data_IF_871389171901
#
_entry.id   IF_871389171901
#
_cell.length_a   1.000
_cell.length_b   1.000
_cell.length_c   1.000
_cell.angle_alpha   90.00
_cell.angle_beta   90.00
_cell.angle_gamma   90.00
#
_symmetry.space_group_name_H-M   'P 1'
#
loop_
_entity.id
_entity.type
_entity.pdbx_description
1 polymer ?
#
# COMPACT_ATOMS: atom_id res chain seq x y z
N UNK A 1 -16.57 36.39 12.57
CA UNK A 1 -17.27 35.10 11.88
C UNK A 1 -16.62 34.64 10.54
N UNK A 2 -16.71 35.60 9.00
CA UNK A 2 -16.39 34.51 8.33
C UNK A 2 -14.87 33.67 8.40
N UNK A 3 -14.05 33.90 9.37
CA UNK A 3 -12.87 32.89 9.18
C UNK A 3 -13.35 31.73 9.75
N UNK A 4 -14.33 32.14 10.79
CA UNK A 4 -15.05 31.02 11.90
C UNK A 4 -15.82 30.09 11.18
N UNK A 5 -16.46 30.67 10.03
CA UNK A 5 -17.05 29.78 9.25
C UNK A 5 -16.51 29.05 8.18
N UNK A 6 -15.58 29.55 7.70
CA UNK A 6 -13.99 28.90 6.84
C UNK A 6 -13.62 27.52 7.42
N UNK A 7 -13.31 28.03 8.89
CA UNK A 7 -12.89 26.88 9.60
C UNK A 7 -13.94 25.96 9.77
N UNK A 8 -15.22 26.16 10.10
CA UNK A 8 -15.96 24.72 9.92
C UNK A 8 -16.31 24.00 8.97
N UNK A 9 -15.92 24.61 7.96
CA UNK A 9 -16.37 24.19 6.86
C UNK A 9 -14.90 23.31 6.16
N UNK A 10 -13.86 23.75 6.63
CA UNK A 10 -12.58 23.25 5.99
C UNK A 10 -11.86 22.52 7.22
N UNK A 11 -12.19 22.67 8.23
CA UNK A 11 -11.15 22.77 9.44
C UNK A 11 -10.79 21.15 9.50
N UNK A 12 -12.05 20.29 9.83
CA UNK A 12 -12.27 18.94 9.39
C UNK A 12 -11.08 17.87 8.53
N UNK A 13 -10.33 18.74 7.98
CA UNK A 13 -9.58 17.64 7.02
C UNK A 13 -7.78 18.36 7.44
N UNK A 14 -8.18 19.30 8.74
CA UNK A 14 -6.51 19.58 8.91
C UNK A 14 -6.48 19.29 10.48
N UNK A 15 -7.46 19.40 11.39
CA UNK A 15 -8.10 19.69 12.36
C UNK A 15 -8.20 17.55 13.36
N UNK A 16 -8.07 17.48 14.57
CA UNK A 16 -8.46 16.49 15.51
C UNK A 16 -10.20 16.59 15.69
N UNK A 17 -10.82 16.08 16.01
CA UNK A 17 -12.06 16.17 16.88
C UNK A 17 -12.53 17.22 17.67
N UNK A 18 -11.10 16.90 18.93
CA UNK A 18 -11.41 18.01 19.59
C UNK A 18 -10.66 19.82 18.99
N UNK A 19 -9.36 19.73 18.23
CA UNK A 19 -9.81 21.26 17.96
C UNK A 19 -10.94 21.53 17.01
N UNK A 20 -11.29 20.55 16.55
CA UNK A 20 -12.39 21.37 15.14
C UNK A 20 -13.74 21.77 16.37
N UNK A 21 -13.87 20.75 16.79
CA UNK A 21 -15.39 20.98 18.03
C UNK A 21 -15.18 22.24 18.91
N UNK A 22 -14.14 22.33 19.57
CA UNK A 22 -13.71 23.53 20.16
C UNK A 22 -13.71 25.00 19.50
N UNK A 23 -13.58 24.87 18.20
CA UNK A 23 -13.08 26.23 17.46
C UNK A 23 -14.46 26.49 16.97
N UNK A 24 -15.37 25.21 16.48
CA UNK A 24 -17.18 25.16 16.21
C UNK A 24 -17.75 26.03 17.36
N UNK A 25 -17.35 25.77 18.73
CA UNK A 25 -17.97 25.76 19.45
C UNK A 25 -18.28 27.59 20.02
N UNK A 26 -16.66 27.87 19.77
CA UNK A 26 -16.64 29.03 19.80
C UNK A 26 -16.79 29.60 19.08
N UNK A 27 -17.16 29.62 17.51
CA UNK A 27 -18.23 30.05 16.58
C UNK A 27 -19.29 30.49 16.92
N UNK A 28 -20.29 29.50 17.26
CA UNK A 28 -20.99 29.49 17.73
C UNK A 28 -21.17 30.29 19.10
N UNK A 29 -20.98 30.10 19.72
CA UNK A 29 -20.58 31.73 20.88
C UNK A 29 -20.73 32.78 20.34
N UNK A 30 -19.33 32.87 19.57
CA UNK A 30 -18.78 34.55 19.20
C UNK A 30 -20.57 35.01 18.44
N UNK A 31 -21.04 34.18 16.80
CA UNK A 31 -21.98 35.01 16.64
C UNK A 31 -23.34 34.77 17.43
N UNK A 32 -24.05 33.87 18.41
CA UNK A 32 -24.50 34.08 19.03
C UNK A 32 -24.41 34.78 20.07
N UNK A 33 -23.71 35.58 20.65
CA UNK A 33 -22.97 36.58 21.19
C UNK A 33 -23.47 37.80 20.26
N UNK A 34 -22.46 38.42 19.42
CA UNK A 34 -23.06 39.25 18.63
C UNK A 34 -24.17 39.26 17.93
N UNK A 35 -25.01 38.29 17.27
CA UNK A 35 -26.23 38.25 17.24
C UNK A 35 -27.41 38.83 18.12
N UNK A 36 -27.31 38.68 19.58
CA UNK A 36 -27.67 39.40 20.93
C UNK A 36 -28.05 40.97 20.90
N UNK A 37 -26.69 41.46 20.37
CA UNK A 37 -26.61 43.04 20.45
C UNK A 37 -27.82 43.70 19.55
N UNK A 38 -27.29 43.25 18.35
CA UNK A 38 -28.74 43.23 17.20
C UNK A 38 -30.04 43.29 17.72
N UNK A 39 -30.51 42.77 18.80
CA UNK A 39 -31.69 41.95 18.97
C UNK A 39 -32.32 43.11 19.94
N UNK A 40 -31.45 44.21 20.31
CA UNK A 40 -31.65 45.41 21.03
C UNK A 40 -32.37 46.41 20.70
N UNK A 41 -32.06 46.37 19.23
CA UNK A 41 -32.41 47.65 18.22
C UNK A 41 -33.67 47.15 17.71
N UNK A 42 -33.95 46.02 17.78
CA UNK A 42 -35.52 45.48 17.23
C UNK A 42 -36.61 45.42 18.18
N UNK A 43 -38.21 45.85 17.98
CA UNK A 43 -38.52 45.26 18.99
C UNK A 43 -38.78 44.13 19.58
N UNK A 44 -38.48 42.53 19.99
CA UNK A 44 -38.47 41.76 19.76
C UNK A 44 -38.98 40.87 20.77
N UNK A 45 -39.79 40.17 20.91
CA UNK A 45 -40.40 38.95 21.89
C UNK A 45 -39.37 38.81 23.22
N UNK A 46 -39.95 38.94 24.76
CA UNK A 46 -38.80 38.62 25.57
C UNK A 46 -38.60 36.91 25.65
N UNK A 47 -39.39 36.26 24.84
CA UNK A 47 -39.43 35.12 25.24
C UNK A 47 -38.02 34.69 23.70
N UNK A 48 -38.40 35.46 22.80
CA UNK A 48 -37.35 35.13 21.81
C UNK A 48 -35.79 35.90 22.22
N UNK A 49 -35.30 36.47 22.55
CA UNK A 49 -34.61 37.15 23.46
C UNK A 49 -33.46 35.71 24.30
N UNK A 50 -34.68 35.23 25.18
CA UNK A 50 -34.67 34.57 26.38
C UNK A 50 -33.98 33.05 25.30
N UNK A 51 -34.98 32.55 24.36
CA UNK A 51 -34.08 31.13 23.67
C UNK A 51 -33.04 31.39 23.38
N UNK A 52 -32.71 32.93 22.54
CA UNK A 52 -31.42 33.07 22.10
C UNK A 52 -30.54 33.60 22.80
N UNK A 53 -30.67 33.91 24.16
CA UNK A 53 -29.89 34.34 25.02
C UNK A 53 -29.07 32.71 25.58
N UNK A 54 -30.00 32.16 25.75
CA UNK A 54 -30.21 30.87 26.84
C UNK A 54 -29.28 29.81 26.00
N UNK A 55 -29.03 30.27 24.36
CA UNK A 55 -28.23 29.06 23.47
C UNK A 55 -26.56 29.80 23.70
N UNK A 56 -26.80 31.15 23.59
CA UNK A 56 -25.26 32.17 24.01
C UNK A 56 -24.63 31.38 25.22
N UNK A 57 -25.63 31.41 25.98
CA UNK A 57 -25.02 31.03 27.34
C UNK A 57 -24.67 29.37 27.73
N UNK A 58 -25.31 28.60 27.16
CA UNK A 58 -24.58 27.25 26.91
C UNK A 58 -23.15 27.15 26.05
N UNK A 59 -23.31 27.49 24.74
CA UNK A 59 -21.99 27.71 24.21
C UNK A 59 -20.85 28.36 25.10
N UNK A 60 -21.12 29.54 26.13
CA UNK A 60 -20.09 30.03 26.84
C UNK A 60 -19.53 29.19 28.14
N UNK A 61 -20.32 28.61 28.72
CA UNK A 61 -20.60 27.36 29.32
C UNK A 61 -19.50 26.30 29.16
N UNK A 62 -19.97 25.79 27.86
CA UNK A 62 -18.61 24.86 26.96
C UNK A 62 -17.27 25.70 26.68
N UNK A 63 -17.70 26.89 26.55
CA UNK A 63 -16.18 27.28 26.29
C UNK A 63 -15.19 27.24 27.75
N UNK A 64 -15.90 27.72 28.37
CA UNK A 64 -15.46 28.09 29.99
C UNK A 64 -14.69 26.71 30.78
N UNK A 65 -15.41 25.59 30.58
CA UNK A 65 -15.30 24.46 30.75
C UNK A 65 -14.26 23.19 30.72
N UNK A 66 -13.42 24.34 29.73
CA UNK A 66 -11.86 23.65 28.81
C UNK A 66 -10.53 25.06 29.05
N UNK A 67 -10.02 24.90 29.97
CA UNK A 67 -8.60 25.84 30.19
C UNK A 67 -7.90 26.37 29.15
N UNK A 68 -7.64 24.96 28.26
CA UNK A 68 -7.11 25.47 26.84
C UNK A 68 -7.62 25.68 26.13
N UNK A 69 -9.33 25.80 25.79
CA UNK A 69 -9.96 26.47 24.34
C UNK A 69 -9.34 28.03 24.06
N UNK A 70 -8.43 28.63 25.04
CA UNK A 70 -8.40 29.91 24.40
C UNK A 70 -6.83 29.51 23.27
N UNK A 71 -5.66 28.76 23.91
CA UNK A 71 -4.77 28.21 22.93
C UNK A 71 -5.12 27.70 21.79
N UNK A 72 -6.14 26.52 21.91
CA UNK A 72 -6.23 25.96 20.87
C UNK A 72 -7.18 26.68 19.55
N UNK A 73 -7.95 27.67 20.02
CA UNK A 73 -8.40 28.96 18.91
C UNK A 73 -7.32 29.75 18.67
N UNK A 74 -6.67 30.45 19.53
CA UNK A 74 -5.86 31.46 18.66
C UNK A 74 -4.74 30.55 18.22
N UNK A 75 -4.05 29.52 18.19
CA UNK A 75 -3.13 28.83 17.63
C UNK A 75 -3.55 28.47 16.12
N UNK A 76 -4.88 27.02 16.21
CA UNK A 76 -5.11 26.78 15.06
C UNK A 76 -6.05 27.67 14.21
N UNK A 77 -6.93 28.58 14.61
CA UNK A 77 -7.75 29.56 13.86
C UNK A 77 -6.79 30.12 13.36
N UNK A 78 -5.23 31.19 13.06
CA UNK A 78 -4.68 31.61 13.13
C UNK A 78 -3.44 30.80 12.08
N UNK A 79 -3.47 29.58 12.42
CA UNK A 79 -2.78 28.97 11.53
C UNK A 79 -3.61 28.66 10.00
N UNK A 80 -4.66 28.66 10.44
CA UNK A 80 -5.48 28.32 9.17
C UNK A 80 -6.20 30.10 8.32
N UNK A 81 -5.76 31.01 9.12
CA UNK A 81 -6.11 32.49 8.29
C UNK A 81 -4.73 32.77 7.51
N UNK A 82 -3.61 32.02 8.24
CA UNK A 82 -2.45 32.25 7.20
C UNK A 82 -2.55 31.84 6.21
N UNK A 83 -3.28 30.29 5.80
CA UNK A 83 -2.73 29.48 4.83
C UNK A 83 -3.90 30.12 3.38
N UNK A 84 -4.72 30.63 3.78
CA UNK A 84 -5.71 31.02 2.95
C UNK A 84 -5.68 32.74 3.06
N UNK A 85 -5.33 33.01 1.63
CA UNK A 85 -4.94 34.92 0.47
C UNK A 85 -5.79 35.84 1.09
N UNK A 86 -7.03 35.48 1.32
CA UNK A 86 -8.48 36.33 1.30
C UNK A 86 -8.39 36.65 3.00
N UNK A 87 -7.74 35.59 3.68
CA UNK A 87 -7.94 35.75 4.97
C UNK A 87 -7.23 36.36 5.67
N UNK A 88 -5.96 36.23 5.45
CA UNK A 88 -4.48 36.61 5.66
C UNK A 88 -4.20 38.03 5.35
N UNK A 89 -5.35 39.03 4.76
CA UNK A 89 -4.85 40.51 4.30
C UNK A 89 -5.72 40.83 5.39
N UNK A 90 -6.51 40.17 6.23
CA UNK A 90 -7.51 40.41 7.51
C UNK A 90 -7.41 40.24 8.77
N UNK A 91 -5.97 39.43 8.66
CA UNK A 91 -5.01 38.57 9.63
C UNK A 91 -5.60 39.55 11.12
N UNK A 92 -4.73 40.91 11.45
CA UNK A 92 -4.98 41.21 12.43
C UNK A 92 -6.05 41.63 13.28
N UNK A 93 -7.18 41.98 12.30
CA UNK A 93 -8.80 42.23 12.30
C UNK A 93 -9.35 40.88 12.47
N UNK A 94 -9.33 39.98 12.32
CA UNK A 94 -9.40 38.29 12.41
C UNK A 94 -8.91 37.79 14.41
N UNK A 95 -7.65 38.31 14.43
CA UNK A 95 -6.77 38.25 15.86
C UNK A 95 -7.84 39.26 16.90
N UNK A 96 -7.90 40.38 16.53
CA UNK A 96 -8.44 41.46 17.37
C UNK A 96 -9.76 41.12 17.35
N UNK A 97 -10.34 40.37 16.48
CA UNK A 97 -12.31 39.98 17.21
C UNK A 97 -11.99 38.60 17.93
N UNK A 98 -11.14 37.54 17.72
CA UNK A 98 -10.74 36.45 18.62
C UNK A 98 -10.59 37.00 20.11
N UNK A 99 -9.67 37.94 19.87
CA UNK A 99 -9.12 38.10 21.58
C UNK A 99 -10.35 38.93 22.09
N UNK A 100 -11.10 39.41 21.48
CA UNK A 100 -12.60 40.33 22.31
C UNK A 100 -13.30 39.63 22.42
N UNK A 101 -13.88 37.97 21.61
CA UNK A 101 -14.64 37.10 22.40
C UNK A 101 -13.78 36.58 23.71
N UNK A 102 -12.58 36.31 23.26
CA UNK A 102 -11.93 35.53 24.35
C UNK A 102 -11.27 36.18 26.01
N UNK A 103 -11.36 37.46 26.03
CA UNK A 103 -11.40 38.27 26.68
C UNK A 103 -12.32 39.05 27.93
N UNK A 104 -13.50 38.36 26.86
CA UNK A 104 -14.97 38.79 28.38
C UNK A 104 -14.88 38.08 29.32
N UNK A 105 -14.31 37.41 29.94
CA UNK A 105 -13.89 37.01 30.88
C UNK A 105 -12.75 37.54 31.71
N UNK A 106 -12.27 38.19 31.54
CA UNK A 106 -11.32 38.95 31.54
C UNK A 106 -11.62 40.27 32.34
N UNK A 107 -12.57 40.81 31.86
CA UNK A 107 -13.30 41.98 32.38
C UNK A 107 -14.00 42.12 33.86
N UNK A 108 -14.01 43.73 34.35
CA UNK A 108 -15.16 43.65 35.54
C UNK A 108 -16.09 45.02 34.58
N UNK A 109 -17.63 44.40 34.56
CA UNK A 109 -17.97 43.62 34.63
C UNK A 109 -17.93 41.92 33.50
N UNK A 110 -17.41 40.99 34.31
CA UNK A 110 -17.29 40.25 33.28
C UNK A 110 -18.20 39.53 32.90
N UNK A 111 -18.46 38.93 31.64
CA UNK A 111 -19.67 38.24 31.09
C UNK A 111 -20.63 36.90 31.64
N UNK A 112 -19.53 35.76 32.55
CA UNK A 112 -20.15 35.54 33.67
C UNK A 112 -21.07 36.38 34.51
N UNK A 113 -20.57 37.68 35.00
CA UNK A 113 -21.08 38.20 36.35
C UNK A 113 -22.46 38.97 35.65
N UNK A 114 -22.39 39.43 34.17
CA UNK A 114 -23.84 39.65 33.47
C UNK A 114 -24.62 38.93 32.86
N UNK A 115 -24.18 37.66 33.28
CA UNK A 115 -24.95 36.49 33.44
C UNK A 115 -25.94 36.24 34.47
N UNK A 116 -24.96 36.16 35.19
CA UNK A 116 -25.35 36.22 36.86
C UNK A 116 -26.51 36.96 37.14
N UNK A 117 -26.24 38.30 37.12
CA UNK A 117 -27.23 39.40 37.07
C UNK A 117 -28.50 39.32 36.24
N UNK A 118 -28.46 39.13 34.82
CA UNK A 118 -29.82 38.38 34.52
C UNK A 118 -30.93 37.05 35.06
N UNK A 119 -29.78 36.22 35.65
CA UNK A 119 -30.49 35.23 36.54
C UNK A 119 -31.14 36.09 38.08
N UNK A 120 -30.01 36.34 38.61
CA UNK A 120 -30.66 37.36 39.97
C UNK A 120 -32.26 38.06 39.26
N UNK A 121 -32.19 39.17 38.63
CA UNK A 121 -33.39 39.78 38.53
C UNK A 121 -34.43 38.82 37.47
N UNK A 122 -34.45 37.58 36.54
CA UNK A 122 -35.06 36.64 36.11
C UNK A 122 -35.93 36.29 37.26
N UNK A 123 -34.96 35.80 38.34
CA UNK A 123 -35.19 34.75 39.66
C UNK A 123 -35.74 35.36 40.41
N UNK A 124 -35.76 36.43 40.91
CA UNK A 124 -35.87 37.09 41.77
C UNK A 124 -35.36 36.91 43.13
N UNK A 125 -34.27 35.92 42.60
CA UNK A 125 -33.03 35.71 44.13
C UNK A 125 -31.97 35.58 43.73
N UNK A 126 -30.97 35.57 45.10
CA UNK A 126 -29.39 35.25 44.64
C UNK A 126 -29.14 33.91 43.50
N UNK A 127 -28.58 34.48 42.52
CA UNK A 127 -28.25 33.04 41.68
C UNK A 127 -26.73 32.93 41.73
N UNK A 128 -25.68 31.89 41.46
CA UNK A 128 -24.23 31.60 41.79
C UNK A 128 -23.86 30.96 40.18
N UNK A 129 -22.99 31.42 39.30
CA UNK A 129 -22.23 30.69 38.59
C UNK A 129 -22.21 29.39 38.24
N UNK A 130 -22.05 28.32 39.47
CA UNK A 130 -22.43 27.06 39.84
C UNK A 130 -23.71 26.73 39.50
N UNK A 131 -24.40 27.15 39.90
CA UNK A 131 -25.90 26.97 39.80
C UNK A 131 -26.80 27.15 38.85
N UNK A 132 -26.32 28.08 37.87
CA UNK A 132 -26.31 28.28 36.18
C UNK A 132 -25.91 27.70 35.30
N UNK A 133 -24.53 26.93 35.67
CA UNK A 133 -23.83 25.68 34.88
C UNK A 133 -24.86 24.37 35.27
N UNK A 134 -25.41 24.36 36.44
CA UNK A 134 -26.29 22.71 36.84
C UNK A 134 -27.72 23.08 35.83
N UNK A 135 -28.17 24.42 35.91
CA UNK A 135 -29.44 24.99 35.38
C UNK A 135 -29.21 24.34 33.62
N UNK A 136 -28.32 24.84 33.21
CA UNK A 136 -27.87 24.99 31.61
C UNK A 136 -27.36 23.47 31.10
N UNK A 137 -26.81 22.53 32.11
CA UNK A 137 -27.05 21.21 32.02
C UNK A 137 -26.19 20.62 30.73
N UNK A 138 -24.96 21.71 30.37
CA UNK A 138 -23.99 21.46 29.18
C UNK A 138 -23.58 20.36 29.33
N UNK A 139 -23.42 19.40 28.18
CA UNK A 139 -22.17 18.60 28.25
C UNK A 139 -21.50 18.88 27.62
N UNK A 140 -19.59 18.06 28.07
CA UNK A 140 -18.51 18.53 27.40
C UNK A 140 -18.66 18.34 26.41
N UNK A 141 -17.37 19.50 25.37
CA UNK A 141 -16.85 19.00 24.65
C UNK A 141 -16.53 17.70 23.89
N UNK A 142 -16.52 17.04 22.93
CA UNK A 142 -16.62 15.46 22.43
C UNK A 142 -15.43 15.89 21.80
N UNK A 143 -14.42 14.85 22.35
CA UNK A 143 -13.00 14.80 22.09
C UNK A 143 -12.76 13.70 20.79
N UNK A 144 -13.32 12.85 20.81
CA UNK A 144 -13.23 11.48 19.77
C UNK A 144 -14.06 11.82 18.43
N UNK A 145 -15.32 12.43 18.45
CA UNK A 145 -16.52 12.65 17.44
C UNK A 145 -16.48 13.75 16.88
N UNK A 146 -16.81 14.25 15.31
CA UNK A 146 -16.95 15.76 15.30
C UNK A 146 -18.08 15.82 14.80
N UNK A 147 -18.34 16.77 15.86
CA UNK A 147 -19.89 17.98 15.66
C UNK A 147 -20.18 18.86 14.83
N UNK A 148 -19.79 17.75 13.01
CA UNK A 148 -20.60 18.86 11.93
C UNK A 148 -21.79 19.11 11.43
N UNK A 149 -21.87 19.72 10.87
CA UNK A 149 -23.49 19.96 10.13
C UNK A 149 -23.54 18.23 9.52
N UNK A 150 -24.76 17.97 8.97
CA UNK A 150 -24.80 16.53 8.09
C UNK A 150 -24.01 16.61 6.82
N UNK A 151 -24.15 17.71 6.10
CA UNK A 151 -22.75 17.76 4.86
C UNK A 151 -21.55 17.33 4.98
N UNK A 152 -20.76 18.12 6.16
CA UNK A 152 -19.53 18.03 6.54
C UNK A 152 -19.33 16.55 7.60
N UNK A 153 -20.53 15.56 7.90
CA UNK A 153 -20.32 14.55 8.43
C UNK A 153 -20.06 13.84 7.12
N UNK A 154 -20.80 13.68 6.27
CA UNK A 154 -21.32 12.88 5.16
C UNK A 154 -19.88 13.33 4.21
N UNK A 155 -18.96 13.95 4.30
CA UNK A 155 -17.90 14.27 3.79
C UNK A 155 -16.52 13.67 4.27
N UNK A 156 -16.79 14.00 5.95
CA UNK A 156 -15.89 13.07 6.56
C UNK A 156 -16.28 11.25 6.51
N UNK A 157 -17.34 11.24 6.50
CA UNK A 157 -17.68 9.28 6.27
C UNK A 157 -16.65 8.89 5.22
N UNK A 158 -16.99 9.62 4.21
CA UNK A 158 -16.73 9.23 2.34
C UNK A 158 -15.21 9.45 2.54
N UNK A 159 -14.40 10.87 3.31
CA UNK A 159 -12.77 10.41 3.52
C UNK A 159 -12.43 8.95 3.85
N UNK A 160 -12.97 9.30 5.59
CA UNK A 160 -12.52 7.68 6.74
C UNK A 160 -12.86 6.29 5.44
N UNK A 161 -13.86 6.48 4.43
CA UNK A 161 -14.46 4.77 3.84
C UNK A 161 -13.12 5.29 2.61
N UNK A 162 -12.79 5.77 1.94
CA UNK A 162 -11.84 6.02 0.67
C UNK A 162 -10.24 5.61 1.45
N UNK A 163 -10.44 6.47 2.94
CA UNK A 163 -8.84 5.97 3.12
C UNK A 163 -8.80 4.42 4.09
N UNK A 164 -9.61 3.63 4.24
CA UNK A 164 -9.75 2.58 4.65
C UNK A 164 -9.42 1.83 3.66
N UNK A 165 -10.39 1.95 2.26
CA UNK A 165 -10.24 1.31 1.02
C UNK A 165 -9.00 1.28 0.57
N UNK A 166 -7.88 2.62 0.16
CA UNK A 166 -6.46 2.76 0.13
C UNK A 166 -6.00 1.71 0.96
N UNK A 167 -5.96 2.21 2.37
CA UNK A 167 -4.98 1.20 3.62
C UNK A 167 -5.09 -0.41 2.97
N UNK A 168 -6.26 -0.85 3.02
CA UNK A 168 -6.69 -2.21 2.65
C UNK A 168 -5.70 -2.44 1.52
N UNK A 169 -6.19 -1.48 0.29
CA UNK A 169 -5.65 -2.19 -0.94
C UNK A 169 -3.77 -1.86 -0.99
N UNK A 170 -3.37 -1.34 -0.31
CA UNK A 170 -1.95 -1.29 0.23
C UNK A 170 -1.31 -2.23 0.68
N UNK A 171 -1.97 -2.45 1.53
CA UNK A 171 -1.81 -3.77 2.59
C UNK A 171 -1.55 -5.20 2.00
N UNK A 172 -2.67 -5.33 0.66
CA UNK A 172 -3.05 -6.32 -0.01
C UNK A 172 -1.50 -6.36 -1.12
N UNK A 173 -0.91 -5.46 -1.33
CA UNK A 173 0.01 -4.99 -2.34
C UNK A 173 1.57 -5.42 -1.80
N UNK A 174 1.66 -5.05 -0.27
CA UNK A 174 2.87 -5.02 0.73
C UNK A 174 2.96 -6.27 1.17
N UNK A 175 1.59 -7.58 0.95
CA UNK A 175 1.77 -8.49 1.40
C UNK A 175 2.08 -10.02 0.49
N UNK A 176 1.39 -9.52 -0.92
CA UNK A 176 1.92 -9.77 -1.96
C UNK A 176 3.34 -9.56 -2.32
N UNK A 177 4.04 -8.68 -2.25
CA UNK A 177 5.60 -8.15 -2.25
C UNK A 177 6.09 -8.79 -1.17
N UNK A 178 6.13 -9.11 0.00
CA UNK A 178 6.66 -9.51 0.95
C UNK A 178 6.81 -10.98 0.64
N UNK A 179 5.65 -11.61 0.12
CA UNK A 179 5.66 -13.43 0.05
C UNK A 179 6.29 -13.57 -1.56
N UNK A 180 6.90 -12.74 -2.52
CA UNK A 180 7.29 -12.70 -3.93
C UNK A 180 8.56 -12.98 -3.13
N UNK A 181 8.91 -11.65 -2.23
CA UNK A 181 9.86 -11.15 -1.69
C UNK A 181 10.59 -12.74 -0.93
N UNK A 182 9.90 -13.31 0.23
CA UNK A 182 10.04 -14.17 1.11
C UNK A 182 10.69 -16.27 0.80
N UNK A 183 9.61 -16.19 -0.73
CA UNK A 183 9.23 -17.38 -1.34
C UNK A 183 10.32 -17.47 -2.09
N UNK A 184 11.29 -16.62 -3.00
CA UNK A 184 12.29 -16.63 -3.88
C UNK A 184 12.68 -15.66 -4.10
N UNK A 185 13.62 -14.84 -3.46
CA UNK A 185 14.24 -14.26 -3.23
C UNK A 185 15.32 -14.43 -1.78
N UNK A 186 16.56 -14.89 -1.57
CA UNK A 186 17.53 -15.28 -0.83
C UNK A 186 18.29 -13.54 -0.56
N UNK A 187 17.92 -12.90 0.35
CA UNK A 187 18.73 -11.67 0.85
C UNK A 187 20.28 -11.89 1.32
N UNK A 188 21.29 -10.89 1.21
CA UNK A 188 22.12 -10.89 1.73
C UNK A 188 22.06 -10.26 3.12
N UNK A 189 22.69 -10.06 3.66
CA UNK A 189 22.99 -8.90 5.30
C UNK A 189 22.66 -7.69 4.71
N UNK A 190 23.20 -7.17 4.07
CA UNK A 190 23.16 -6.10 3.53
C UNK A 190 21.54 -5.53 2.85
N UNK A 191 21.09 -6.86 2.66
CA UNK A 191 19.32 -6.08 2.21
C UNK A 191 19.42 -6.33 0.29
N UNK A 192 20.59 -6.85 -0.52
CA UNK A 192 20.32 -7.14 -1.52
C UNK A 192 19.66 -8.92 -1.83
N UNK A 193 19.55 -8.72 -3.08
CA UNK A 193 19.33 -10.50 -3.46
C UNK A 193 20.67 -10.52 -3.62
N UNK A 194 20.57 -12.43 -3.37
CA UNK A 194 21.53 -12.94 -3.72
C UNK A 194 21.65 -14.28 -4.93
N UNK A 195 22.51 -13.79 -5.28
CA UNK A 195 22.30 -14.81 -6.81
C UNK A 195 23.33 -15.84 -6.74
N UNK A 196 24.14 -16.65 -5.35
CA UNK A 196 24.95 -17.79 -5.35
C UNK A 196 24.39 -18.35 -5.83
N UNK A 197 23.29 -18.83 -6.44
CA UNK A 197 22.56 -19.94 -7.36
C UNK A 197 23.14 -20.79 -8.18
N UNK A 198 23.59 -19.08 -9.04
CA UNK A 198 23.86 -18.58 -10.36
C UNK A 198 25.32 -19.51 -10.26
N UNK A 199 26.16 -19.96 -9.49
CA UNK A 199 27.56 -20.39 -9.27
C UNK A 199 27.55 -22.07 -9.79
N UNK A 200 26.30 -22.50 -8.87
CA UNK A 200 25.91 -23.68 -9.25
C UNK A 200 25.70 -24.57 -10.46
N UNK A 201 24.97 -23.73 -10.84
CA UNK A 201 23.83 -23.64 -12.57
C UNK A 201 25.31 -23.33 -13.34
N UNK A 202 25.90 -22.60 -13.31
CA UNK A 202 27.36 -22.53 -14.07
C UNK A 202 28.41 -23.37 -13.82
N UNK A 203 28.57 -24.07 -13.12
CA UNK A 203 29.38 -25.04 -13.02
C UNK A 203 28.75 -26.32 -13.14
N UNK A 204 27.36 -26.85 -13.47
CA UNK A 204 26.74 -27.82 -13.80
C UNK A 204 27.05 -27.92 -15.16
N UNK A 205 26.57 -26.51 -16.21
CA UNK A 205 26.78 -26.36 -17.15
C UNK A 205 27.74 -26.69 -17.94
N UNK A 206 28.80 -26.04 -17.73
CA UNK A 206 30.45 -25.95 -17.88
C UNK A 206 30.77 -27.28 -17.70
N UNK A 207 31.27 -27.98 -16.54
CA UNK A 207 31.53 -29.00 -16.38
C UNK A 207 31.37 -30.27 -17.61
N UNK A 208 29.74 -30.41 -18.25
CA UNK A 208 28.95 -31.01 -18.79
C UNK A 208 29.14 -30.72 -20.44
N UNK A 209 29.90 -29.27 -20.99
CA UNK A 209 29.84 -29.23 -21.98
C UNK A 209 31.02 -28.76 -22.56
N UNK A 210 32.65 -28.46 -21.18
CA UNK A 210 33.40 -28.27 -21.59
C UNK A 210 34.55 -29.06 -21.34
N UNK A 211 35.83 -28.82 -21.22
CA UNK A 211 36.98 -29.91 -20.91
C UNK A 211 37.68 -29.25 -19.80
N UNK A 212 38.58 -29.81 -18.64
CA UNK A 212 38.71 -29.53 -17.68
C UNK A 212 39.38 -28.02 -17.53
N UNK A 213 40.23 -28.09 -18.67
CA UNK A 213 41.37 -26.41 -19.06
C UNK A 213 40.86 -25.57 -19.50
N UNK A 214 39.68 -25.37 -19.62
CA UNK A 214 38.76 -24.29 -20.33
C UNK A 214 37.58 -24.14 -18.97
N UNK A 215 37.72 -25.07 -18.02
CA UNK A 215 35.84 -24.42 -17.07
C UNK A 215 36.41 -23.62 -16.35
N UNK A 216 37.56 -22.73 -16.28
CA UNK A 216 37.63 -21.81 -15.11
C UNK A 216 37.43 -20.19 -15.95
N UNK A 217 38.29 -20.61 -16.87
CA UNK A 217 37.65 -19.24 -17.77
C UNK A 217 36.26 -19.15 -18.38
N UNK A 218 35.95 -20.18 -19.02
CA UNK A 218 34.22 -19.64 -19.18
C UNK A 218 33.37 -19.83 -17.93
N UNK A 219 33.34 -20.25 -16.69
CA UNK A 219 32.47 -19.54 -15.54
C UNK A 219 33.08 -17.83 -15.39
N UNK A 220 34.29 -17.68 -15.99
CA UNK A 220 34.41 -16.16 -15.64
C UNK A 220 33.75 -15.46 -16.94
N UNK A 221 33.54 -16.07 -17.70
CA UNK A 221 33.21 -15.54 -18.42
C UNK A 221 31.69 -15.47 -18.93
N UNK A 222 30.56 -16.70 -18.55
CA UNK A 222 29.29 -16.43 -17.99
C UNK A 222 29.15 -15.75 -16.99
N UNK A 223 29.65 -15.61 -15.77
CA UNK A 223 29.66 -14.37 -14.99
C UNK A 223 29.88 -13.01 -15.31
N UNK A 224 30.66 -12.64 -16.56
CA UNK A 224 30.53 -10.94 -16.51
C UNK A 224 29.89 -10.50 -17.68
N UNK A 225 29.50 -11.88 -19.05
CA UNK A 225 28.45 -11.18 -20.30
C UNK A 225 27.13 -11.44 -20.25
N UNK A 226 26.40 -10.46 -19.61
CA UNK A 226 24.96 -11.11 -19.56
C UNK A 226 24.83 -11.83 -20.82
N UNK A 227 24.83 -11.71 -22.45
CA UNK A 227 24.29 -12.33 -23.65
C UNK A 227 24.90 -13.81 -23.70
N UNK A 228 26.20 -14.08 -22.91
CA UNK A 228 26.75 -15.63 -22.44
C UNK A 228 25.53 -16.14 -21.52
N UNK A 229 25.59 -15.85 -20.42
CA UNK A 229 24.60 -15.83 -19.62
C UNK A 229 23.00 -16.07 -20.24
N UNK A 230 22.84 -15.15 -20.56
CA UNK A 230 21.41 -15.73 -21.29
C UNK A 230 21.13 -16.75 -22.04
N UNK A 231 21.92 -17.24 -22.91
CA UNK A 231 22.43 -18.10 -23.98
C UNK A 231 22.91 -19.55 -22.93
N UNK A 232 23.18 -19.46 -21.51
CA UNK A 232 23.27 -20.31 -20.76
C UNK A 232 22.26 -20.91 -20.54
N UNK A 233 21.48 -19.95 -19.30
CA UNK A 233 20.14 -19.62 -18.73
C UNK A 233 18.86 -20.18 -19.57
N UNK A 234 18.74 -19.91 -21.16
CA UNK A 234 17.66 -20.31 -22.09
C UNK A 234 18.05 -21.90 -22.17
N UNK A 235 19.44 -22.11 -22.58
CA UNK A 235 19.66 -23.83 -23.15
C UNK A 235 19.22 -24.76 -21.50
N UNK A 236 19.59 -24.22 -20.24
CA UNK A 236 19.07 -24.67 -18.94
C UNK A 236 17.79 -24.82 -19.01
N UNK A 237 17.06 -23.56 -19.14
CA UNK A 237 15.93 -23.87 -19.27
C UNK A 237 14.83 -25.06 -20.16
N UNK A 238 15.32 -25.38 -21.34
CA UNK A 238 15.62 -26.23 -22.56
C UNK A 238 15.23 -27.44 -21.94
N UNK A 239 16.58 -27.86 -21.66
CA UNK A 239 16.89 -29.19 -21.76
C UNK A 239 16.37 -29.74 -19.95
N UNK A 240 15.66 -28.92 -19.02
CA UNK A 240 15.48 -29.29 -17.91
C UNK A 240 14.03 -28.88 -17.70
N UNK A 241 13.49 -28.03 -17.95
CA UNK A 241 12.60 -27.35 -17.44
C UNK A 241 11.12 -27.23 -18.91
N UNK A 242 11.63 -27.56 -20.10
CA UNK A 242 10.62 -27.60 -21.10
C UNK A 242 10.24 -29.04 -21.06
N UNK A 243 10.19 -29.94 -21.09
CA UNK A 243 9.89 -31.21 -20.80
C UNK A 243 8.68 -31.65 -19.78
N UNK A 244 8.72 -30.21 -18.52
CA UNK A 244 7.66 -30.38 -17.74
C UNK A 244 6.34 -29.93 -18.53
N UNK A 245 6.85 -28.47 -18.95
CA UNK A 245 5.96 -27.54 -19.60
C UNK A 245 5.04 -27.93 -21.05
N UNK A 246 5.57 -28.89 -21.81
CA UNK A 246 4.78 -29.46 -23.05
C UNK A 246 5.14 -30.78 -23.21
N UNK A 247 5.45 -31.66 -22.14
CA UNK A 247 5.34 -33.21 -22.36
C UNK A 247 5.13 -34.04 -21.22
N UNK A 248 5.12 -34.79 -21.44
CA UNK A 248 5.01 -35.98 -20.33
C UNK A 248 6.37 -36.30 -19.30
N UNK A 249 6.05 -35.98 -18.39
CA UNK A 249 7.24 -36.16 -17.40
C UNK A 249 7.25 -37.73 -16.59
N UNK A 250 8.13 -38.36 -16.42
CA UNK A 250 8.30 -39.73 -15.60
C UNK A 250 8.35 -39.17 -14.00
N UNK A 251 7.04 -39.41 -13.53
CA UNK A 251 7.12 -39.62 -12.25
C UNK A 251 6.80 -40.62 -10.97
N UNK A 252 7.61 -40.76 -9.89
CA UNK A 252 7.50 -42.01 -9.04
C UNK A 252 6.67 -41.56 -7.86
N UNK A 253 5.83 -42.53 -7.76
CA UNK A 253 4.60 -42.53 -6.48
C UNK A 253 4.92 -43.74 -5.58
N UNK A 254 4.12 -44.65 -6.54
CA UNK A 254 4.36 -46.29 -6.02
C UNK A 254 5.14 -47.18 -7.33
N UNK A 255 5.02 -46.35 -7.90
CA UNK A 255 5.70 -47.33 -9.65
C UNK A 255 5.68 -45.65 -10.50
N UNK A 256 6.82 -45.96 -10.99
CA UNK A 256 7.42 -45.00 -12.22
C UNK A 256 6.41 -45.15 -13.41
N UNK A 257 5.61 -44.37 -13.81
CA UNK A 257 4.57 -44.04 -14.46
C UNK A 257 4.87 -42.53 -15.88
N UNK A 258 4.54 -42.09 -16.75
CA UNK A 258 4.51 -41.17 -17.26
C UNK A 258 3.26 -39.93 -17.21
N UNK A 259 2.71 -39.25 -16.69
CA UNK A 259 2.35 -38.07 -16.88
C UNK A 259 1.98 -36.80 -17.19
N UNK A 260 0.93 -36.14 -17.80
CA UNK A 260 1.43 -34.86 -17.96
C UNK A 260 0.73 -33.95 -17.00
N UNK A 261 1.61 -33.44 -16.52
CA UNK A 261 1.29 -31.87 -15.65
C UNK A 261 0.34 -30.47 -16.09
N UNK A 262 0.76 -30.18 -17.59
CA UNK A 262 0.47 -28.99 -17.95
C UNK A 262 -0.56 -29.68 -19.53
N UNK A 263 -1.39 -28.85 -19.85
CA UNK A 263 -2.08 -29.06 -21.06
C UNK A 263 -1.19 -28.17 -22.53
N UNK A 264 -0.89 -29.02 -22.94
CA UNK A 264 0.03 -28.57 -24.57
C UNK A 264 -0.83 -27.13 -24.41
N UNK A 265 0.57 -26.45 -25.18
CA UNK A 265 0.24 -24.77 -25.79
C UNK A 265 -0.59 -23.86 -24.45
N UNK A 266 -0.45 -24.36 -23.10
CA UNK A 266 -0.66 -22.93 -22.24
C UNK A 266 0.60 -21.35 -22.09
N UNK A 267 1.40 -22.86 -22.57
CA UNK A 267 3.10 -21.82 -22.15
C UNK A 267 3.71 -21.93 -23.38
N UNK A 268 3.02 -22.19 -24.12
CA UNK A 268 3.76 -22.18 -26.01
C UNK A 268 3.99 -20.80 -25.97
N UNK A 269 3.72 -19.83 -26.09
CA UNK A 269 4.54 -18.48 -26.07
C UNK A 269 5.17 -18.24 -25.65
N UNK A 270 5.93 -18.89 -24.14
CA UNK A 270 6.74 -18.36 -23.27
C UNK A 270 7.89 -19.27 -24.46
N UNK A 271 7.76 -20.53 -24.44
CA UNK A 271 9.04 -21.72 -24.57
C UNK A 271 9.35 -21.28 -26.14
N UNK A 272 8.58 -20.68 -26.94
CA UNK A 272 8.84 -20.16 -28.40
C UNK A 272 9.82 -18.83 -28.52
N UNK A 273 9.16 -18.04 -27.61
CA UNK A 273 10.33 -16.90 -26.96
C UNK A 273 11.04 -17.16 -26.28
N UNK A 274 11.75 -17.95 -26.29
CA UNK A 274 13.05 -18.83 -24.95
C UNK A 274 13.72 -19.21 -26.09
N UNK A 275 13.23 -19.98 -27.06
CA UNK A 275 13.93 -20.47 -28.20
C UNK A 275 14.36 -19.39 -29.29
N UNK A 276 13.31 -18.45 -29.42
CA UNK A 276 14.17 -17.12 -30.24
C UNK A 276 15.04 -16.38 -29.58
N UNK A 277 15.19 -16.49 -28.15
CA UNK A 277 16.25 -15.50 -27.35
C UNK A 277 17.92 -16.15 -27.54
N UNK A 278 17.44 -17.34 -27.50
CA UNK A 278 18.07 -18.34 -27.59
C UNK A 278 19.15 -18.48 -29.23
N UNK A 279 18.38 -18.15 -30.18
CA UNK A 279 18.69 -18.07 -31.74
C UNK A 279 19.58 -17.32 -31.76
N UNK A 280 18.86 -15.93 -31.46
CA UNK A 280 19.24 -14.49 -31.43
C UNK A 280 20.26 -14.39 -31.09
N UNK A 281 21.12 -14.32 -29.96
CA UNK A 281 22.47 -14.61 -29.21
C UNK A 281 23.19 -15.56 -29.53
N UNK A 282 23.00 -16.90 -30.22
CA UNK A 282 23.96 -17.62 -30.84
C UNK A 282 24.20 -16.95 -32.33
N UNK A 283 23.20 -16.07 -33.22
CA UNK A 283 23.65 -15.54 -33.93
C UNK A 283 24.21 -14.53 -34.10
N UNK A 284 24.00 -14.02 -32.92
CA UNK A 284 25.05 -12.77 -32.32
C UNK A 284 26.36 -12.99 -31.98
N UNK A 285 26.43 -14.09 -31.46
CA UNK A 285 27.77 -14.57 -30.80
C UNK A 285 28.81 -14.78 -32.06
N UNK A 286 27.85 -15.76 -33.17
CA UNK A 286 28.80 -16.10 -34.54
C UNK A 286 29.07 -15.07 -35.24
N UNK A 287 28.23 -13.97 -35.03
CA UNK A 287 28.20 -12.74 -36.05
C UNK A 287 29.65 -11.81 -35.65
N UNK A 288 29.88 -11.46 -34.38
CA UNK A 288 30.15 -10.77 -33.33
C UNK A 288 31.38 -11.62 -32.37
N UNK A 289 31.84 -12.26 -33.06
CA UNK A 289 32.53 -13.18 -31.87
C UNK A 289 33.47 -12.84 -31.15
N UNK A 290 34.35 -11.28 -31.59
CA UNK A 290 35.18 -10.97 -30.17
C UNK A 290 34.50 -9.71 -29.46
N UNK A 291 32.96 -9.69 -29.95
CA UNK A 291 32.36 -8.37 -29.30
C UNK A 291 32.40 -8.75 -28.07
N UNK A 292 32.91 -7.26 -26.91
CA UNK A 292 32.65 -7.86 -25.50
C UNK A 292 31.55 -6.68 -25.04
N UNK A 293 30.98 -7.63 -23.76
CA UNK A 293 29.47 -6.38 -23.32
C UNK A 293 29.55 -7.44 -21.99
N UNK A 294 30.06 -6.61 -20.94
CA UNK A 294 29.99 -6.19 -20.05
C UNK A 294 28.20 -6.18 -19.01
N UNK A 295 28.24 -6.95 -17.80
CA UNK A 295 26.68 -6.19 -17.29
C UNK A 295 27.19 -4.78 -16.62
N UNK A 296 28.77 -4.31 -16.44
CA UNK A 296 28.42 -2.77 -16.25
C UNK A 296 27.96 -1.75 -18.29
N UNK A 297 28.13 -2.54 -18.75
CA UNK A 297 27.87 -1.95 -20.15
C UNK A 297 26.39 -2.17 -20.09
N UNK A 298 25.75 -3.25 -19.92
CA UNK A 298 24.79 -3.40 -19.80
C UNK A 298 23.26 -2.60 -18.92
N UNK A 299 23.98 -2.20 -17.82
CA UNK A 299 23.62 -1.79 -16.54
C UNK A 299 23.90 -0.23 -16.78
N UNK A 300 24.47 0.61 -17.67
CA UNK A 300 25.03 2.08 -18.32
C UNK A 300 24.12 1.80 -19.51
N UNK A 301 23.59 0.94 -20.38
CA UNK A 301 23.00 0.72 -21.91
C UNK A 301 21.14 0.85 -21.65
N UNK A 302 21.12 0.69 -20.13
CA UNK A 302 19.49 0.60 -19.14
C UNK A 302 19.45 2.02 -19.21
N UNK A 303 20.24 2.79 -18.68
CA UNK A 303 19.87 3.89 -17.83
C UNK A 303 19.79 5.34 -19.12
N UNK A 304 20.86 4.97 -19.70
CA UNK A 304 20.99 6.23 -20.89
C UNK A 304 20.88 5.80 -22.29
N UNK A 305 20.50 4.46 -22.55
CA UNK A 305 20.64 4.17 -23.70
C UNK A 305 21.79 3.82 -24.30
N UNK A 306 21.99 3.41 -25.71
CA UNK A 306 23.65 3.18 -26.48
C UNK A 306 23.70 3.89 -27.76
N UNK A 307 23.96 4.60 -28.40
CA UNK A 307 24.27 4.90 -29.82
C UNK A 307 24.97 3.46 -30.97
N UNK A 308 25.57 3.02 -30.26
CA UNK A 308 25.84 1.45 -31.17
C UNK A 308 24.28 0.59 -31.53
N UNK A 309 24.85 0.71 -33.07
CA UNK A 309 23.88 -0.40 -33.52
C UNK A 309 23.47 -1.50 -32.50
N UNK A 310 25.04 -1.90 -32.88
CA UNK A 310 25.42 -3.40 -32.60
C UNK A 310 24.91 -3.48 -30.59
N UNK A 311 24.89 -2.67 -30.02
CA UNK A 311 24.71 -2.44 -28.27
C UNK A 311 23.40 -2.68 -28.59
N UNK A 312 22.76 -1.24 -28.99
CA UNK A 312 21.24 -1.59 -28.96
C UNK A 312 20.44 -2.80 -29.47
N UNK A 313 20.92 -3.48 -30.21
CA UNK A 313 20.40 -4.88 -30.58
C UNK A 313 20.38 -5.71 -29.33
N UNK A 314 21.48 -5.90 -29.23
CA UNK A 314 21.88 -6.36 -27.57
C UNK A 314 21.32 -6.20 -26.57
N UNK A 315 20.87 -5.15 -26.07
CA UNK A 315 19.92 -4.49 -25.02
C UNK A 315 18.63 -4.96 -25.36
N UNK A 316 18.37 -4.71 -26.34
CA UNK A 316 16.75 -5.17 -26.62
C UNK A 316 16.46 -6.31 -26.42
N UNK A 317 17.91 -7.67 -26.87
CA UNK A 317 17.39 -8.67 -26.47
C UNK A 317 17.21 -9.22 -24.99
N UNK A 318 18.11 -8.41 -24.36
CA UNK A 318 18.81 -8.87 -22.85
C UNK A 318 17.51 -8.07 -22.16
N UNK A 319 16.40 -7.15 -22.53
CA UNK A 319 15.80 -6.43 -22.29
C UNK A 319 14.12 -7.60 -21.71
N UNK A 320 13.98 -7.67 -23.50
CA UNK A 320 12.97 -7.94 -24.09
C UNK A 320 12.89 -9.80 -23.21
N UNK A 321 14.28 -10.29 -22.90
CA UNK A 321 14.16 -11.78 -21.87
C UNK A 321 14.19 -11.15 -21.01
N UNK A 322 14.91 -10.08 -20.06
CA UNK A 322 14.41 -9.81 -18.60
C UNK A 322 12.60 -10.26 -18.27
N UNK A 323 11.75 -9.25 -18.92
CA UNK A 323 10.63 -9.19 -19.32
C UNK A 323 9.73 -10.50 -19.35
N UNK A 324 10.01 -11.29 -20.52
CA UNK A 324 9.74 -12.33 -20.42
C UNK A 324 9.89 -13.01 -19.21
N UNK A 325 11.39 -13.12 -18.44
CA UNK A 325 11.11 -13.72 -17.09
C UNK A 325 10.16 -13.31 -16.56
N UNK A 326 9.92 -12.49 -16.50
CA UNK A 326 8.96 -11.64 -15.26
C UNK A 326 6.97 -12.44 -15.50
N UNK A 327 6.96 -11.95 -17.27
CA UNK A 327 5.88 -12.77 -17.13
C UNK A 327 5.47 -13.85 -17.09
N UNK A 328 6.37 -14.55 -17.35
CA UNK A 328 6.42 -16.44 -16.87
C UNK A 328 6.37 -16.84 -15.25
N UNK A 329 7.64 -16.00 -14.53
CA UNK A 329 7.10 -16.30 -13.30
C UNK A 329 6.14 -15.78 -12.36
N UNK A 330 5.74 -14.84 -12.94
CA UNK A 330 3.93 -14.59 -12.75
C UNK A 330 3.02 -15.67 -12.83
N UNK A 331 3.17 -15.95 -14.16
CA UNK A 331 1.73 -17.44 -14.45
C UNK A 331 2.49 -18.57 -13.68
N UNK A 332 3.77 -18.64 -13.55
CA UNK A 332 3.61 -20.23 -12.54
C UNK A 332 3.63 -19.68 -10.96
N UNK A 333 3.68 -18.38 -10.64
CA UNK A 333 3.36 -17.98 -9.11
C UNK A 333 2.01 -18.31 -9.12
N UNK A 334 1.10 -17.65 -10.26
CA UNK A 334 -0.64 -18.04 -10.06
C UNK A 334 -0.69 -19.72 -9.62
N UNK A 335 -0.33 -20.84 -10.25
CA UNK A 335 -0.06 -22.28 -10.20
C UNK A 335 0.12 -21.73 -8.84
N UNK A 336 1.08 -21.71 -8.33
CA UNK A 336 1.70 -22.08 -7.07
C UNK A 336 0.76 -21.33 -5.88
N UNK A 337 -0.01 -20.38 -5.93
CA UNK A 337 -1.19 -19.56 -5.07
C UNK A 337 -2.05 -20.42 -4.95
N UNK A 338 -2.25 -20.89 -5.89
CA UNK A 338 -3.79 -21.84 -6.47
C UNK A 338 -3.72 -22.84 -5.53
N UNK A 339 -2.28 -23.62 -5.46
CA UNK A 339 -2.08 -25.01 -4.87
C UNK A 339 -1.95 -24.48 -3.50
N UNK A 340 -1.68 -23.47 -2.91
CA UNK A 340 -1.25 -22.94 -1.77
C UNK A 340 -2.87 -23.03 -0.92
N UNK A 341 -3.53 -22.19 -1.91
CA UNK A 341 -4.84 -21.44 -1.55
C UNK A 341 -5.80 -23.33 -1.22
N UNK A 342 -5.21 -24.22 -2.49
CA UNK A 342 -6.36 -25.42 -2.37
C UNK A 342 -5.95 -26.38 -0.79
N UNK A 343 -4.54 -26.41 -0.63
CA UNK A 343 -3.92 -26.97 0.50
C UNK A 343 -4.65 -26.54 1.84
N UNK A 344 -4.49 -24.91 1.84
CA UNK A 344 -5.00 -24.16 2.74
C UNK A 344 -6.75 -24.73 2.88
N UNK A 345 -7.52 -24.61 1.78
CA UNK A 345 -8.98 -25.06 2.17
C UNK A 345 -9.30 -26.54 2.50
N UNK A 346 -7.94 -27.67 1.82
CA UNK A 346 -8.45 -28.84 2.60
C UNK A 346 -8.93 -29.09 3.59
N UNK A 347 -6.97 -28.98 4.50
CA UNK A 347 -7.27 -28.69 6.00
C UNK A 347 -8.29 -28.51 6.73
N UNK A 348 -8.78 -27.33 6.66
CA UNK A 348 -10.13 -26.92 6.81
C UNK A 348 -11.65 -27.34 6.64
N UNK A 349 -11.58 -28.76 5.70
CA UNK A 349 -12.57 -29.46 5.15
C UNK A 349 -13.73 -28.33 4.28
N UNK A 350 -13.12 -27.53 3.84
CA UNK A 350 -13.90 -26.50 2.67
C UNK A 350 -13.72 -26.45 0.95
N UNK A 351 -12.69 -27.68 1.02
CA UNK A 351 -12.77 -28.28 -0.70
C UNK A 351 -14.21 -28.79 -0.94
N UNK A 352 -14.59 -28.38 -2.28
CA UNK A 352 -15.10 -29.36 -3.41
C UNK A 352 -14.81 -30.04 -3.74
N UNK A 353 -15.54 -31.15 -4.38
CA UNK A 353 -15.03 -32.53 -4.79
C UNK A 353 -14.06 -32.35 -6.23
N UNK A 354 -14.98 -31.15 -7.22
CA UNK A 354 -14.08 -30.84 -8.38
C UNK A 354 -12.74 -30.43 -8.10
N UNK A 355 -12.18 -29.57 -6.83
CA UNK A 355 -10.94 -29.24 -6.28
C UNK A 355 -10.07 -30.20 -6.38
N UNK A 356 -10.47 -31.34 -5.60
CA UNK A 356 -9.80 -32.13 -5.05
C UNK A 356 -9.99 -33.48 -6.19
N UNK A 357 -10.72 -33.42 -7.26
CA UNK A 357 -10.27 -33.94 -8.46
C UNK A 357 -9.12 -33.65 -9.65
N UNK A 358 -8.73 -32.15 -9.16
CA UNK A 358 -7.92 -31.82 -9.63
C UNK A 358 -6.14 -32.24 -9.56
N UNK A 359 -5.84 -32.99 -8.49
CA UNK A 359 -4.28 -33.68 -7.92
C UNK A 359 -3.78 -34.23 -9.00
N UNK A 360 -4.85 -34.96 -10.01
CA UNK A 360 -3.99 -35.69 -11.34
C UNK A 360 -4.50 -35.63 -12.69
N UNK A 361 -5.41 -34.48 -12.52
CA UNK A 361 -6.01 -33.65 -13.75
C UNK A 361 -4.70 -32.48 -14.27
N UNK A 362 -4.29 -32.59 -15.72
CA UNK A 362 -3.47 -31.46 -16.27
C UNK A 362 -4.19 -29.80 -16.53
N UNK A 363 -3.12 -29.02 -16.04
CA UNK A 363 -3.49 -27.50 -15.56
C UNK A 363 -3.55 -27.00 -17.06
N UNK A 364 -5.18 -26.73 -17.07
CA UNK A 364 -5.20 -26.50 -19.04
C UNK A 364 -5.74 -24.91 -18.87
N UNK A 365 -5.68 -24.30 -17.64
CA UNK A 365 -5.85 -22.66 -17.79
C UNK A 365 -4.94 -22.63 -16.67
N UNK A 366 -4.91 -20.91 -16.14
CA UNK A 366 -4.19 -19.79 -15.31
C UNK A 366 -5.26 -19.05 -14.84
N UNK A 367 -6.66 -19.53 -14.52
CA UNK A 367 -7.36 -19.01 -13.89
C UNK A 367 -7.34 -18.66 -12.06
N UNK A 368 -7.52 -17.59 -11.44
CA UNK A 368 -7.40 -17.35 -10.08
C UNK A 368 -8.21 -18.14 -8.74
N UNK A 369 -7.68 -19.04 -8.34
CA UNK A 369 -8.89 -20.23 -7.84
C UNK A 369 -7.90 -21.02 -7.18
N UNK A 370 -8.69 -21.60 -6.01
CA UNK A 370 -8.25 -23.49 -5.56
C UNK A 370 -8.28 -24.09 -6.53
N UNK A 371 -6.45 -24.77 -6.87
CA UNK A 371 -6.52 -25.77 -8.08
C UNK A 371 -5.23 -26.49 -7.17
N UNK A 372 -5.18 -27.72 -6.99
CA UNK A 372 -3.49 -28.61 -7.05
C UNK A 372 -2.89 -28.44 -7.70
N UNK A 373 -1.92 -28.38 -7.96
CA UNK A 373 -0.74 -28.78 -9.00
C UNK A 373 -0.75 -30.60 -8.89
N UNK A 374 -0.59 -31.07 -10.24
CA UNK A 374 -1.23 -32.57 -10.79
C UNK A 374 0.43 -33.32 -10.10
N UNK A 375 0.11 -34.15 -9.25
CA UNK A 375 0.89 -35.22 -8.85
C UNK A 375 2.04 -34.34 -7.90
N UNK A 376 1.60 -33.48 -7.23
CA UNK A 376 2.18 -32.39 -6.61
C UNK A 376 3.45 -32.97 -5.48
N UNK A 377 3.19 -34.17 -4.82
CA UNK A 377 3.86 -35.16 -3.87
C UNK A 377 4.75 -35.78 -5.07
N UNK A 378 4.23 -36.69 -5.91
CA UNK A 378 5.22 -37.36 -6.67
C UNK A 378 6.67 -36.81 -6.89
N UNK A 379 7.48 -37.98 -6.83
CA UNK A 379 9.15 -37.09 -7.17
C UNK A 379 8.99 -37.32 -8.52
N UNK A 380 10.45 -36.90 -9.25
CA UNK A 380 10.46 -36.58 -10.28
C UNK A 380 11.92 -37.22 -10.81
N UNK A 381 11.59 -38.30 -11.72
CA UNK A 381 12.35 -39.53 -12.42
C UNK A 381 13.15 -38.69 -13.48
N UNK A 382 14.00 -38.35 -13.54
CA UNK A 382 15.41 -37.74 -15.01
C UNK A 382 16.88 -37.97 -14.31
N UNK A 383 17.23 -37.83 -15.58
CA UNK A 383 19.15 -38.03 -15.50
C UNK A 383 19.52 -36.18 -15.42
N UNK A 384 18.99 -35.39 -14.79
CA UNK A 384 19.51 -34.18 -14.31
C UNK A 384 18.89 -33.91 -12.76
N UNK A 385 19.68 -32.93 -12.89
CA UNK A 385 19.45 -32.21 -11.02
C UNK A 385 18.34 -31.52 -10.67
N UNK A 386 17.27 -32.15 -11.36
CA UNK A 386 16.13 -32.30 -10.43
C UNK A 386 15.27 -33.36 -10.24
N UNK A 387 16.22 -34.42 -10.73
CA UNK A 387 15.57 -35.90 -9.63
C UNK A 387 15.59 -35.75 -8.72
N UNK A 388 14.59 -36.87 -8.41
CA UNK A 388 13.63 -36.88 -6.99
C UNK A 388 13.41 -35.50 -6.50
N UNK A 389 13.17 -34.47 -6.74
CA UNK A 389 12.15 -33.03 -6.40
C UNK A 389 10.78 -33.84 -6.44
N UNK A 390 9.92 -33.09 -5.78
CA UNK A 390 8.89 -32.77 -6.00
C UNK A 390 8.18 -32.83 -7.25
N UNK A 391 6.86 -32.86 -7.90
CA UNK A 391 6.48 -31.61 -8.28
C UNK A 391 6.56 -30.38 -8.09
N UNK A 392 5.78 -30.30 -6.92
CA UNK A 392 5.60 -28.64 -5.91
C UNK A 392 7.10 -28.42 -6.32
N UNK A 393 7.79 -29.05 -5.49
CA UNK A 393 9.29 -28.34 -5.51
C UNK A 393 9.96 -28.07 -7.01
N UNK A 394 9.28 -28.47 -7.58
CA UNK A 394 9.72 -28.16 -9.47
C UNK A 394 9.54 -27.01 -9.64
N UNK A 395 8.31 -26.52 -9.40
CA UNK A 395 7.36 -25.64 -9.99
C UNK A 395 7.79 -24.36 -8.97
N UNK A 396 8.15 -24.72 -8.05
CA UNK A 396 8.53 -23.61 -6.84
C UNK A 396 10.17 -23.26 -7.39
N UNK A 397 10.89 -24.21 -7.96
CA UNK A 397 12.18 -24.12 -8.18
C UNK A 397 12.56 -23.00 -9.37
N UNK A 398 12.02 -23.72 -10.55
CA UNK A 398 11.38 -22.76 -11.70
C UNK A 398 11.21 -21.58 -11.83
N UNK A 399 10.02 -21.33 -10.84
CA UNK A 399 9.49 -20.12 -10.38
C UNK A 399 10.65 -19.09 -9.75
N UNK A 400 10.83 -19.57 -8.74
CA UNK A 400 12.89 -19.29 -8.36
C UNK A 400 13.47 -18.53 -9.26
N UNK A 401 13.90 -19.47 -10.32
CA UNK A 401 14.55 -18.96 -10.90
C UNK A 401 14.61 -17.75 -12.24
N UNK A 402 13.12 -18.22 -12.56
CA UNK A 402 12.76 -17.06 -13.72
C UNK A 402 12.28 -15.64 -13.00
N UNK A 403 11.92 -15.53 -11.74
CA UNK A 403 11.82 -14.09 -10.43
C UNK A 403 13.58 -13.59 -10.46
N UNK A 404 14.61 -14.71 -10.60
CA UNK A 404 16.00 -14.29 -10.23
C UNK A 404 16.27 -14.06 -11.29
N UNK A 405 16.10 -14.65 -12.62
CA UNK A 405 16.95 -13.72 -13.90
C UNK A 405 16.33 -12.62 -14.66
N UNK A 406 14.83 -12.73 -13.88
CA UNK A 406 14.41 -11.01 -14.42
C UNK A 406 14.51 -10.23 -13.33
N UNK A 407 15.71 -10.08 -12.36
CA UNK A 407 15.83 -9.15 -11.90
C UNK A 407 17.94 -9.35 -12.03
N UNK A 408 18.48 -10.28 -12.57
CA UNK A 408 19.59 -10.28 -13.72
C UNK A 408 19.12 -9.57 -14.61
N UNK A 409 18.41 -9.75 -15.07
CA UNK A 409 18.30 -8.79 -16.61
C UNK A 409 17.56 -7.56 -16.26
N UNK A 410 17.09 -6.76 -15.21
CA UNK A 410 16.76 -5.75 -14.88
C UNK A 410 15.35 -5.37 -15.07
N UNK A 411 14.44 -6.27 -15.57
CA UNK A 411 13.29 -6.40 -15.24
C UNK A 411 12.23 -5.19 -14.63
N UNK A 412 12.44 -3.83 -14.97
CA UNK A 412 11.36 -2.49 -14.21
C UNK A 412 11.04 -3.07 -13.32
N UNK A 413 9.59 -4.10 -13.77
CA UNK A 413 8.64 -3.99 -13.10
C UNK A 413 9.08 -5.16 -11.32
N UNK A 414 9.62 -6.05 -11.52
CA UNK A 414 9.73 -6.74 -10.05
C UNK A 414 11.06 -6.59 -9.59
N UNK A 415 11.85 -5.14 -10.46
CA UNK A 415 13.01 -4.59 -9.63
C UNK A 415 12.35 -3.04 -8.74
N UNK A 416 10.95 -2.81 -9.34
CA UNK A 416 10.11 -1.67 -8.95
C UNK A 416 9.84 -2.22 -7.65
N UNK A 417 8.68 -3.21 -7.78
CA UNK A 417 8.20 -4.47 -6.89
C UNK A 417 8.76 -4.79 -5.52
N UNK A 418 10.42 -5.03 -5.69
CA UNK A 418 11.18 -5.81 -4.85
C UNK A 418 11.68 -4.01 -3.96
N UNK A 419 11.70 -2.89 -4.62
CA UNK A 419 12.38 -1.59 -3.82
C UNK A 419 11.38 -0.85 -3.21
N UNK A 420 9.26 -1.18 -3.76
CA UNK A 420 8.60 -0.30 -3.15
C UNK A 420 8.26 -0.41 -1.85
N UNK A 421 8.60 -1.60 -1.17
CA UNK A 421 8.40 -2.18 -0.17
C UNK A 421 8.46 -1.00 1.07
N UNK A 422 9.70 -0.32 1.27
CA UNK A 422 9.56 0.77 1.79
C UNK A 422 9.17 2.05 1.78
N UNK A 423 8.14 2.44 0.68
CA UNK A 423 8.30 3.11 0.17
C UNK A 423 6.54 3.07 0.75
N UNK A 424 6.08 1.70 0.47
CA UNK A 424 4.25 1.52 0.53
C UNK A 424 4.53 1.51 2.34
N UNK A 425 5.40 1.05 3.48
CA UNK A 425 5.62 0.89 4.48
C UNK A 425 4.99 2.41 4.87
N UNK A 426 6.16 3.34 4.77
CA UNK A 426 5.83 4.92 4.68
C UNK A 426 4.67 6.02 4.58
N UNK A 427 4.16 5.47 3.26
CA UNK A 427 2.69 5.42 2.79
C UNK A 427 1.45 4.95 4.21
N UNK A 428 1.70 3.81 4.41
CA UNK A 428 0.65 3.31 5.18
C UNK A 428 1.15 4.04 6.61
N UNK A 429 2.01 4.47 7.07
CA UNK A 429 2.35 5.14 8.52
C UNK A 429 1.40 6.57 8.16
N UNK A 430 1.83 7.34 7.38
CA UNK A 430 1.02 8.26 7.22
C UNK A 430 -0.27 8.41 6.88
N UNK A 431 -0.74 7.03 6.37
CA UNK A 431 -2.71 6.70 5.86
C UNK A 431 -3.07 6.60 7.71
N UNK A 432 -2.68 5.96 7.79
CA UNK A 432 -2.60 5.46 9.74
C UNK A 432 -2.63 6.90 10.37
N UNK A 433 -2.18 7.67 10.12
CA UNK A 433 -2.05 8.55 11.42
C UNK A 433 -3.06 9.63 10.95
N UNK A 434 -3.41 10.01 9.47
CA UNK A 434 -4.70 10.47 9.03
C UNK A 434 -5.83 9.64 9.53
N UNK A 435 -5.75 8.47 9.53
CA UNK A 435 -7.26 7.64 9.70
C UNK A 435 -7.37 7.81 11.02
N UNK A 436 -6.73 7.64 12.38
CA UNK A 436 -6.56 8.05 13.72
C UNK A 436 -7.48 9.61 13.94
N UNK A 437 -6.31 10.25 13.43
CA UNK A 437 -7.40 11.95 13.67
C UNK A 437 -8.57 11.60 12.60
N UNK A 438 -8.94 11.18 11.85
CA UNK A 438 -10.34 11.46 11.32
C UNK A 438 -11.49 10.77 12.28
N UNK A 439 -10.89 9.33 13.04
CA UNK A 439 -11.37 8.53 13.50
C UNK A 439 -11.68 8.67 14.63
N UNK A 440 -10.75 8.87 15.54
CA UNK A 440 -10.14 8.50 16.72
C UNK A 440 -9.69 7.62 17.07
N UNK A 441 -9.85 6.14 16.14
CA UNK A 441 -9.06 5.11 16.56
C UNK A 441 -8.20 4.74 15.36
N UNK A 442 -7.46 3.75 16.15
CA UNK A 442 -6.31 2.84 15.03
C UNK A 442 -6.89 2.22 14.06
N UNK A 443 -6.36 2.04 12.83
CA UNK A 443 -6.70 1.26 11.78
C UNK A 443 -6.89 -0.14 12.57
N UNK A 444 -8.22 -0.58 12.66
CA UNK A 444 -7.73 -2.38 12.46
C UNK A 444 -8.44 -2.74 11.31
N UNK A 445 -7.83 -3.67 10.72
CA UNK A 445 -8.31 -4.68 9.29
C UNK A 445 -9.10 -5.13 10.46
N UNK A 446 -10.65 -5.24 9.86
CA UNK A 446 -11.59 -5.93 10.16
C UNK A 446 -11.38 -7.54 9.67
N UNK A 447 -10.70 -8.22 10.45
CA UNK A 447 -11.29 -9.79 9.52
C UNK A 447 -12.73 -10.10 9.94
N UNK A 448 -13.19 -9.63 8.35
CA UNK A 448 -14.46 -10.50 8.17
C UNK A 448 -14.11 -12.04 8.19
N UNK A 449 -14.65 -12.58 9.63
CA UNK A 449 -14.56 -14.10 9.40
C UNK A 449 -15.95 -14.34 9.13
N UNK A 450 -16.30 -14.29 7.84
CA UNK A 450 -17.38 -14.73 6.83
C UNK A 450 -17.40 -16.11 6.70
#
# INVERSE_FOLDING_TARGET
IQALKFCEQVGWKYWNPLTYNVVLNFGRFFNSFISLDSLFRDEISAEVFLGRSTKMQMYYVRLLSRPDSKDIIIKNVMEFVDQEDKLKIRRNQILHGLNYALSLENGRPSLTDCICAFYIVMKKKLVTWPEIEKMLKVAPVDEFKFIASAEISKQIELQVSKLSNEIKERLLILEELNQIRNDFFKLTDSGKVSFDFLATLIDDYVSRYYAEGQIETMRSTYKTNPHRLLQLLCRDLQSIYFVLIEGYIKVEDVQVHEVLIIQNNLFFSELDKINSFLRAVEAFQRKFSSFQYTFQDFSQGIQKGSQDQIEMQLLKILTDAGELFSKFAKKLNVILLNHREADRLEKVNGLNDKVLLTKEKPIDDLKIGPRFIPYYESKIVSQNRVNAYTVLDLFTELTRLLFNYSVIFKDRTITGQLTAHKKIEEELKKMYVDYKRLTGQDFQLKVEAE
#
